data_IF_795678452337
#
_entry.id   IF_795678452337
#
_cell.length_a   1.000
_cell.length_b   1.000
_cell.length_c   1.000
_cell.angle_alpha   90.00
_cell.angle_beta   90.00
_cell.angle_gamma   90.00
#
_symmetry.space_group_name_H-M   'P 1'
#
loop_
_entity.id
_entity.type
_entity.pdbx_description
1 polymer ?
#
# COMPACT_ATOMS: atom_id res chain seq x y z
N UNK A 1 -7.63 24.84 -0.65
CA UNK A 1 -7.13 24.00 -1.98
C UNK A 1 -8.20 23.55 -2.36
N UNK A 2 -8.13 23.47 -3.43
CA UNK A 2 -9.17 22.71 -4.22
C UNK A 2 -8.95 21.46 -4.66
N UNK A 3 -9.83 20.82 -5.46
CA UNK A 3 -9.19 18.73 -5.93
C UNK A 3 -8.45 19.20 -7.01
N UNK A 4 -7.75 19.99 -7.66
CA UNK A 4 -7.04 19.86 -8.67
C UNK A 4 -5.67 20.29 -7.89
N UNK A 5 -5.10 21.14 -6.84
CA UNK A 5 -4.72 21.47 -6.61
C UNK A 5 -4.23 20.02 -5.43
N UNK A 6 -4.81 19.92 -4.72
CA UNK A 6 -4.92 18.15 -4.02
C UNK A 6 -4.31 17.60 -4.75
N UNK A 7 -4.91 16.76 -5.67
CA UNK A 7 -4.47 15.97 -6.71
C UNK A 7 -2.97 16.01 -7.56
N UNK A 8 -2.65 17.36 -7.50
CA UNK A 8 -1.43 18.42 -7.98
C UNK A 8 -0.22 17.76 -6.87
N UNK A 9 -1.03 18.05 -5.59
CA UNK A 9 0.02 18.14 -4.71
C UNK A 9 0.77 16.93 -4.04
N UNK A 10 -0.32 15.59 -4.29
CA UNK A 10 -0.42 14.38 -3.95
C UNK A 10 0.66 13.87 -4.93
N UNK A 11 0.79 14.32 -6.31
CA UNK A 11 1.36 13.87 -7.26
C UNK A 11 2.86 14.18 -7.22
N UNK A 12 2.83 15.78 -6.26
CA UNK A 12 4.42 16.33 -6.04
C UNK A 12 4.88 16.00 -4.58
N UNK A 13 4.12 15.64 -4.00
CA UNK A 13 4.89 14.16 -2.29
C UNK A 13 5.33 13.29 -2.99
N UNK A 14 4.75 12.64 -4.26
CA UNK A 14 5.27 11.69 -4.70
C UNK A 14 6.76 11.36 -4.96
N UNK A 15 6.83 12.93 -6.07
CA UNK A 15 7.93 13.64 -6.87
C UNK A 15 9.06 14.20 -6.69
N UNK A 16 9.11 14.77 -5.29
CA UNK A 16 10.03 15.86 -4.83
C UNK A 16 10.97 14.76 -4.57
N UNK A 17 12.02 14.65 -6.11
CA UNK A 17 13.11 14.17 -6.59
C UNK A 17 13.75 13.36 -5.45
N UNK A 18 13.57 11.65 -5.57
CA UNK A 18 14.04 10.84 -4.80
C UNK A 18 15.46 10.81 -5.50
N UNK A 19 16.49 11.79 -4.89
CA UNK A 19 17.75 11.33 -5.30
C UNK A 19 18.37 10.89 -3.88
N UNK A 20 19.01 9.78 -4.01
CA UNK A 20 19.49 9.03 -2.18
C UNK A 20 19.69 10.39 -1.19
N UNK A 21 19.28 11.38 -1.50
CA UNK A 21 19.96 12.61 -0.63
C UNK A 21 18.14 12.61 0.25
N UNK A 22 17.48 12.27 -0.08
CA UNK A 22 15.89 12.71 0.74
C UNK A 22 15.41 11.28 1.02
N UNK A 23 16.20 10.51 1.54
CA UNK A 23 15.70 9.51 2.90
C UNK A 23 16.57 9.04 3.92
N UNK A 24 17.25 10.62 4.79
CA UNK A 24 18.54 10.70 5.31
C UNK A 24 18.16 9.87 6.79
N UNK A 25 16.58 9.76 6.85
CA UNK A 25 15.97 9.41 7.77
C UNK A 25 15.75 7.68 7.90
N UNK A 26 15.85 7.04 7.13
CA UNK A 26 15.90 5.87 6.78
C UNK A 26 17.21 5.50 7.00
N UNK A 27 18.19 5.94 6.33
CA UNK A 27 19.55 5.64 6.98
C UNK A 27 19.73 6.51 8.50
N UNK A 28 19.03 7.39 9.04
CA UNK A 28 19.12 7.77 10.35
C UNK A 28 18.21 7.24 11.26
N UNK A 29 17.15 6.32 10.53
CA UNK A 29 16.34 5.74 11.92
C UNK A 29 17.56 4.08 12.25
N UNK A 30 18.80 4.54 11.79
CA UNK A 30 20.04 4.42 12.37
C UNK A 30 20.75 5.13 13.45
N UNK A 31 21.62 4.43 14.41
CA UNK A 31 21.95 4.85 15.62
C UNK A 31 21.53 6.50 16.15
N UNK A 32 21.54 7.28 14.89
CA UNK A 32 21.23 9.02 15.66
C UNK A 32 20.08 9.47 15.81
N UNK A 33 19.31 8.57 15.25
CA UNK A 33 17.70 8.89 15.41
C UNK A 33 17.20 8.38 16.65
N UNK A 34 17.69 7.10 16.95
CA UNK A 34 17.81 6.04 18.11
C UNK A 34 18.34 6.75 19.42
N UNK A 35 19.26 7.52 19.11
CA UNK A 35 19.95 8.67 20.30
C UNK A 35 19.02 9.32 20.75
N UNK A 36 18.11 10.23 19.52
CA UNK A 36 17.63 11.71 20.32
C UNK A 36 16.33 11.17 20.83
N UNK A 37 15.85 9.80 20.86
CA UNK A 37 14.73 9.42 21.80
C UNK A 37 15.15 8.30 22.86
N UNK A 38 16.06 8.32 23.31
CA UNK A 38 16.72 7.19 24.35
C UNK A 38 16.12 7.80 25.60
N UNK A 39 15.33 6.69 26.08
CA UNK A 39 14.37 6.58 27.47
C UNK A 39 13.13 7.62 27.33
N UNK A 40 12.69 8.54 26.13
CA UNK A 40 11.41 8.96 26.01
C UNK A 40 10.49 7.65 25.31
N UNK A 41 9.01 8.02 26.24
CA UNK A 41 7.79 7.21 25.65
C UNK A 41 6.79 7.96 24.52
N UNK A 42 6.50 7.29 23.71
CA UNK A 42 5.07 8.23 23.00
C UNK A 42 4.26 7.07 23.92
N UNK A 43 3.14 8.18 24.08
CA UNK A 43 1.72 7.62 24.75
C UNK A 43 0.50 7.91 23.75
N UNK A 44 0.51 6.32 23.34
CA UNK A 44 -0.89 5.88 22.44
C UNK A 44 -1.90 6.03 22.70
N UNK A 45 -3.09 6.28 22.03
CA UNK A 45 -4.45 5.34 22.37
C UNK A 45 -4.31 4.90 20.82
N UNK A 46 -5.43 3.49 20.78
CA UNK A 46 -5.49 2.71 20.00
C UNK A 46 -7.86 2.83 19.63
N UNK A 47 -7.78 3.41 18.48
CA UNK A 47 -8.70 3.28 18.40
C UNK A 47 -9.66 1.96 17.62
N UNK A 48 -10.45 1.51 17.27
CA UNK A 48 -10.37 0.51 16.91
C UNK A 48 -9.68 -0.93 17.29
N UNK A 49 -9.75 -1.62 18.24
CA UNK A 49 -9.03 -3.00 18.12
C UNK A 49 -9.37 -4.44 18.03
N UNK A 50 -9.89 -4.22 16.39
CA UNK A 50 -10.37 -5.46 15.93
C UNK A 50 -9.24 -5.89 15.30
N UNK A 51 -9.19 -6.84 13.94
CA UNK A 51 -8.28 -7.66 13.60
C UNK A 51 -7.00 -6.73 13.30
N UNK A 52 -7.09 -5.20 12.66
CA UNK A 52 -5.82 -4.63 12.05
C UNK A 52 -5.20 -4.37 13.65
N UNK A 53 -6.46 -3.04 14.56
CA UNK A 53 -5.80 -2.99 15.99
C UNK A 53 -5.00 -3.65 16.86
N UNK A 54 -5.38 -5.13 16.87
CA UNK A 54 -4.56 -6.08 17.42
C UNK A 54 -3.40 -6.75 16.68
N UNK A 55 -3.21 -6.55 15.02
CA UNK A 55 -2.31 -6.43 14.97
C UNK A 55 -1.30 -5.13 14.91
N UNK A 56 -1.32 -4.32 15.15
CA UNK A 56 -0.94 -2.91 15.68
C UNK A 56 -0.25 -2.95 16.89
N UNK A 57 -1.36 -3.61 18.23
CA UNK A 57 -1.03 -3.85 19.50
C UNK A 57 0.07 -4.80 19.50
N UNK A 58 0.39 -5.88 19.00
CA UNK A 58 1.62 -7.20 18.56
C UNK A 58 2.87 -6.20 18.05
N UNK A 59 2.84 -5.47 17.71
CA UNK A 59 4.23 -4.83 17.05
C UNK A 59 4.32 -3.45 18.42
N UNK A 60 3.59 -3.31 18.71
CA UNK A 60 3.61 -2.00 19.64
C UNK A 60 4.47 -2.92 21.36
N UNK A 61 4.05 -3.76 21.41
CA UNK A 61 4.43 -4.95 22.43
C UNK A 61 6.02 -4.74 22.65
N UNK A 62 6.56 -4.77 21.18
CA UNK A 62 8.06 -5.45 21.29
C UNK A 62 8.88 -4.07 20.98
N UNK A 63 7.79 -3.06 21.27
CA UNK A 63 8.42 -1.93 20.48
C UNK A 63 9.02 -1.28 22.40
N UNK A 64 10.51 -0.78 22.58
CA UNK A 64 10.79 -0.33 24.36
C UNK A 64 10.06 0.95 24.29
N UNK A 65 10.14 2.39 23.36
CA UNK A 65 9.72 3.52 22.90
C UNK A 65 8.20 3.83 23.37
N UNK A 66 7.61 3.35 23.66
CA UNK A 66 5.91 3.28 22.84
C UNK A 66 5.29 2.07 24.50
N UNK A 67 3.97 3.16 25.18
CA UNK A 67 3.13 3.48 25.96
C UNK A 67 1.59 2.99 25.74
N UNK A 68 0.83 2.23 25.60
CA UNK A 68 -0.41 2.28 25.13
C UNK A 68 -1.18 2.34 26.47
N UNK A 69 -1.86 3.78 26.37
CA UNK A 69 -2.33 4.36 27.28
C UNK A 69 -3.85 4.29 27.67
N UNK A 70 -4.07 4.07 26.26
CA UNK A 70 -6.10 4.12 26.02
C UNK A 70 -6.66 3.08 24.81
N UNK A 71 -7.46 2.07 25.12
CA UNK A 71 -8.12 1.39 24.12
C UNK A 71 -9.58 2.17 23.61
N UNK A 72 -10.21 1.68 22.83
CA UNK A 72 -11.16 2.42 22.23
C UNK A 72 -11.79 1.04 21.12
N UNK A 73 -12.65 0.95 21.74
CA UNK A 73 -13.81 0.07 21.05
C UNK A 73 -15.06 0.08 21.17
N UNK A 74 -15.75 0.13 19.96
CA UNK A 74 -17.82 -0.09 20.23
C UNK A 74 -17.96 -1.54 20.38
N UNK A 75 -17.45 -2.35 19.93
CA UNK A 75 -17.51 -3.93 20.30
C UNK A 75 -16.42 -4.53 21.77
N UNK A 76 -17.36 -4.87 22.72
CA UNK A 76 -16.69 -4.92 23.76
C UNK A 76 -15.98 -6.09 23.73
N UNK A 77 -16.08 -7.57 23.04
CA UNK A 77 -15.43 -7.89 22.95
C UNK A 77 -13.96 -7.76 22.07
N UNK A 78 -13.47 -7.09 21.41
CA UNK A 78 -12.50 -6.64 20.70
C UNK A 78 -11.87 -5.92 21.75
N UNK A 79 -12.44 -5.17 22.73
CA UNK A 79 -11.67 -4.27 23.29
C UNK A 79 -10.91 -5.41 24.78
N UNK A 80 -12.09 -6.32 25.00
CA UNK A 80 -11.46 -6.77 26.25
C UNK A 80 -10.07 -7.51 26.13
N UNK A 81 -10.21 -8.62 24.66
CA UNK A 81 -9.01 -8.99 24.04
C UNK A 81 -7.96 -8.37 23.54
N UNK A 82 -7.68 -6.98 23.40
CA UNK A 82 -7.20 -6.14 23.14
C UNK A 82 -6.54 -5.70 24.51
N UNK A 83 -7.44 -5.75 25.59
CA UNK A 83 -6.70 -5.12 26.94
C UNK A 83 -5.86 -6.31 27.76
N UNK A 84 -5.73 -7.51 27.12
CA UNK A 84 -4.72 -8.48 28.00
C UNK A 84 -3.50 -7.94 27.33
N UNK A 85 -3.34 -7.28 26.54
CA UNK A 85 -1.70 -6.69 25.87
C UNK A 85 -1.25 -5.67 26.80
N UNK A 86 -2.94 -4.64 27.04
CA UNK A 86 -2.02 -3.21 28.18
C UNK A 86 -3.03 -3.25 29.07
N UNK A 87 -2.98 -4.22 30.19
CA UNK A 87 -3.96 -4.37 31.13
C UNK A 87 -3.96 -2.90 32.19
N UNK A 88 -3.29 -1.87 31.95
CA UNK A 88 -2.88 -0.83 32.34
C UNK A 88 -3.70 0.28 31.36
N UNK A 89 -4.23 -0.08 30.68
CA UNK A 89 -4.89 1.33 29.22
C UNK A 89 -5.99 0.91 29.84
N UNK A 90 -6.62 2.90 29.70
CA UNK A 90 -7.91 2.83 30.33
C UNK A 90 -8.97 2.44 28.50
N UNK A 91 -10.02 1.95 29.44
CA UNK A 91 -10.96 1.39 28.32
C UNK A 91 -12.09 2.11 27.85
N UNK A 92 -12.32 2.31 26.66
CA UNK A 92 -13.89 3.45 25.87
C UNK A 92 -14.26 3.06 25.09
N UNK A 93 -15.51 3.11 24.62
CA UNK A 93 -16.27 2.82 24.07
C UNK A 93 -17.10 4.04 22.69
N UNK A 94 -16.08 5.33 23.03
CA UNK A 94 -16.39 6.31 22.35
C UNK A 94 -14.88 7.07 22.58
N UNK A 95 -14.69 7.38 21.33
CA UNK A 95 -13.53 7.39 21.24
C UNK A 95 -13.07 8.81 21.46
N UNK A 96 -14.17 9.60 21.57
CA UNK A 96 -14.18 11.40 21.75
C UNK A 96 -13.52 11.18 22.73
N UNK A 97 -14.00 10.54 24.14
CA UNK A 97 -13.65 10.50 25.23
C UNK A 97 -11.69 9.98 25.63
N UNK A 98 -11.84 9.01 24.38
CA UNK A 98 -10.41 8.76 24.33
C UNK A 98 -9.47 9.79 23.97
N UNK A 99 -10.01 10.82 22.91
CA UNK A 99 -9.08 12.05 22.76
C UNK A 99 -9.38 13.02 23.91
N UNK A 100 -10.06 12.84 24.93
CA UNK A 100 -10.01 14.36 25.88
C UNK A 100 -8.86 13.72 26.84
N UNK A 101 -8.25 12.76 26.88
CA UNK A 101 -7.33 12.19 27.85
C UNK A 101 -6.03 12.98 27.38
N UNK A 102 -5.90 13.85 28.64
CA UNK A 102 -4.28 15.21 28.54
C UNK A 102 -2.94 13.87 28.05
N UNK A 103 -3.24 12.78 28.19
CA UNK A 103 -1.92 11.52 28.69
C UNK A 103 -1.59 11.09 27.40
N UNK A 104 -2.69 10.82 26.64
CA UNK A 104 -2.47 10.51 25.05
C UNK A 104 -2.14 11.68 24.32
N UNK A 105 -0.91 11.42 23.74
CA UNK A 105 -0.11 12.05 22.75
C UNK A 105 -0.38 11.93 21.39
N UNK A 106 -0.44 10.49 20.70
CA UNK A 106 -0.77 10.41 19.69
C UNK A 106 -1.64 9.19 19.33
N UNK A 107 -2.45 8.98 18.61
CA UNK A 107 -3.61 7.87 18.17
C UNK A 107 -3.55 6.85 17.10
N UNK A 108 -3.82 5.95 17.00
CA UNK A 108 -3.62 5.09 15.92
C UNK A 108 -4.95 4.84 15.46
N UNK A 109 -5.62 5.21 14.19
CA UNK A 109 -7.03 4.46 14.07
C UNK A 109 -6.91 2.86 12.87
N UNK A 110 -7.59 2.28 13.62
CA UNK A 110 -7.67 0.68 12.41
C UNK A 110 -9.62 0.52 12.74
N UNK A 111 -10.02 1.46 12.10
CA UNK A 111 -11.26 1.22 12.36
C UNK A 111 -12.01 0.95 11.20
N UNK A 112 -13.55 0.46 10.30
CA UNK A 112 -13.91 0.71 9.19
C UNK A 112 -13.26 1.88 8.38
N UNK A 113 -13.27 2.01 7.20
CA UNK A 113 -12.65 2.64 5.95
C UNK A 113 -13.74 4.21 6.08
N UNK A 114 -15.43 4.06 6.42
CA UNK A 114 -15.93 5.02 6.62
C UNK A 114 -15.49 5.87 7.83
N UNK A 115 -15.37 5.39 9.21
CA UNK A 115 -15.21 6.24 10.01
C UNK A 115 -13.07 6.82 10.31
N UNK A 116 -12.73 6.14 9.09
CA UNK A 116 -11.09 7.09 8.85
C UNK A 116 -11.34 8.44 9.25
N UNK A 117 -12.12 9.24 7.85
CA UNK A 117 -11.73 10.67 8.06
C UNK A 117 -12.45 11.44 9.06
N UNK A 118 -13.70 11.47 9.53
CA UNK A 118 -14.69 11.73 10.91
C UNK A 118 -13.33 11.55 12.03
N UNK A 119 -12.87 10.52 12.38
CA UNK A 119 -12.12 10.33 13.77
C UNK A 119 -11.03 10.84 13.57
N UNK A 120 -10.02 10.52 11.81
CA UNK A 120 -8.73 11.95 11.94
C UNK A 120 -8.87 13.05 12.27
N UNK A 121 -9.89 13.66 11.75
CA UNK A 121 -10.22 15.68 11.98
C UNK A 121 -10.68 15.96 13.37
N UNK A 122 -11.55 14.32 14.02
CA UNK A 122 -11.33 15.00 15.38
C UNK A 122 -9.98 15.07 16.37
N UNK A 123 -9.24 13.78 15.74
CA UNK A 123 -8.04 13.33 16.13
C UNK A 123 -6.87 14.64 16.30
N UNK A 124 -7.00 15.23 15.02
CA UNK A 124 -6.00 16.40 14.69
C UNK A 124 -6.56 17.55 14.90
N UNK A 125 -8.36 18.42 15.53
CA UNK A 125 -8.29 19.32 16.11
C UNK A 125 -8.19 19.04 17.59
N UNK A 126 -8.08 18.12 18.25
CA UNK A 126 -7.76 17.82 19.52
C UNK A 126 -5.86 17.67 19.84
N UNK A 127 -5.48 18.16 18.72
CA UNK A 127 -4.14 18.19 18.75
C UNK A 127 -3.15 16.69 18.65
N UNK A 128 -3.64 15.66 18.63
CA UNK A 128 -3.12 14.41 18.60
C UNK A 128 -2.14 14.41 17.64
N UNK A 129 -1.31 13.61 17.49
CA UNK A 129 -0.75 12.70 16.27
C UNK A 129 -1.26 11.78 15.92
N UNK A 130 -1.55 11.26 15.02
CA UNK A 130 -2.51 10.65 13.99
C UNK A 130 -1.62 9.77 13.38
N UNK A 131 -1.84 8.41 13.20
CA UNK A 131 -1.63 7.02 12.37
C UNK A 131 -2.96 6.69 12.03
N UNK A 132 -3.87 7.23 11.03
CA UNK A 132 -4.53 6.15 10.23
C UNK A 132 -4.43 4.92 9.28
N UNK A 133 -5.24 3.82 9.84
CA UNK A 133 -5.16 3.18 8.52
C UNK A 133 -5.48 3.75 6.84
N UNK A 134 -4.67 2.62 5.93
CA UNK A 134 -5.35 2.90 4.74
C UNK A 134 -7.05 2.73 4.35
N UNK A 135 -7.95 2.89 3.68
CA UNK A 135 -7.43 4.41 2.81
C UNK A 135 -7.92 5.13 4.09
N UNK A 136 -7.42 7.12 3.23
CA UNK A 136 -7.53 7.84 4.21
C UNK A 136 -8.59 8.41 4.27
N UNK A 137 -9.34 8.07 3.73
CA UNK A 137 -10.99 8.33 3.63
C UNK A 137 -11.81 7.37 2.32
N UNK A 138 -13.00 7.53 2.74
CA UNK A 138 -13.90 6.54 1.94
C UNK A 138 -14.40 7.63 0.44
N UNK A 139 -14.48 9.32 0.82
CA UNK A 139 -14.58 10.04 -0.79
C UNK A 139 -13.57 10.89 -0.49
N UNK A 140 -13.48 11.07 -2.16
CA UNK A 140 -11.98 12.33 -2.14
C UNK A 140 -12.77 13.56 -1.68
N UNK A 141 -13.81 13.65 -0.97
CA UNK A 141 -14.21 14.86 -0.35
C UNK A 141 -13.41 14.90 1.14
N UNK A 142 -13.86 13.72 1.90
CA UNK A 142 -13.09 13.52 2.74
C UNK A 142 -11.50 13.56 2.97
N UNK A 143 -10.78 12.50 2.03
CA UNK A 143 -9.18 12.93 1.91
C UNK A 143 -9.08 14.57 1.61
N UNK A 144 -9.42 15.11 0.72
CA UNK A 144 -9.60 16.35 1.06
C UNK A 144 -9.34 17.89 2.16
N UNK A 145 -10.67 17.07 2.74
CA UNK A 145 -10.65 17.60 4.35
C UNK A 145 -9.69 17.28 5.08
N UNK A 146 -9.33 15.66 5.20
CA UNK A 146 -7.98 15.33 5.90
C UNK A 146 -7.32 16.43 6.22
N UNK A 147 -6.61 16.22 4.79
CA UNK A 147 -5.17 17.00 3.87
C UNK A 147 -5.48 18.52 4.47
N UNK A 148 -6.27 19.19 4.34
CA UNK A 148 -6.86 20.47 4.65
C UNK A 148 -6.41 21.11 6.06
N UNK A 149 -7.00 19.87 7.05
CA UNK A 149 -7.20 20.01 8.33
C UNK A 149 -5.84 19.40 8.42
N UNK A 150 -5.19 18.75 8.30
CA UNK A 150 -3.84 18.63 8.70
C UNK A 150 -2.77 19.73 8.49
N UNK A 151 -3.04 20.49 6.92
CA UNK A 151 -2.12 21.46 6.78
C UNK A 151 -2.28 22.76 7.63
N UNK A 152 -3.79 22.73 8.25
CA UNK A 152 -4.61 23.91 8.92
C UNK A 152 -3.46 23.86 10.73
N UNK A 153 -3.85 22.52 10.86
CA UNK A 153 -3.44 22.27 12.61
C UNK A 153 -2.21 22.02 12.76
N UNK A 154 -1.21 22.06 11.53
CA UNK A 154 0.55 21.76 11.12
C UNK A 154 0.76 20.19 11.90
N UNK A 155 -0.24 19.46 12.22
CA UNK A 155 -0.11 18.10 12.91
C UNK A 155 0.69 17.18 11.99
N UNK A 156 0.98 16.73 13.16
CA UNK A 156 1.57 14.96 12.54
C UNK A 156 0.48 13.95 11.87
N UNK A 157 0.33 13.17 10.67
CA UNK A 157 -0.40 12.48 9.90
C UNK A 157 0.28 11.39 9.28
N UNK A 158 0.16 10.39 9.44
CA UNK A 158 0.22 9.10 9.00
C UNK A 158 -0.21 8.63 8.16
N UNK A 159 -0.20 8.17 6.97
CA UNK A 159 -1.36 6.78 6.47
C UNK A 159 -0.77 5.44 6.94
N UNK A 160 -2.01 4.74 6.77
CA UNK A 160 -1.35 3.01 6.59
C UNK A 160 -0.62 2.33 5.86
N UNK A 161 -0.26 2.98 4.96
CA UNK A 161 0.69 2.53 3.63
C UNK A 161 2.21 2.47 3.94
N UNK A 162 2.26 1.01 4.11
CA UNK A 162 3.27 0.45 4.56
C UNK A 162 4.53 -0.10 4.08
N UNK A 163 3.69 -0.68 2.53
CA UNK A 163 4.72 -0.57 1.74
C UNK A 163 5.95 0.51 1.14
N UNK A 164 5.45 2.26 1.88
CA UNK A 164 6.11 2.97 1.42
C UNK A 164 7.69 3.15 2.32
N UNK A 165 7.54 2.05 3.49
CA UNK A 165 8.30 1.98 4.48
C UNK A 165 9.11 0.38 4.47
N UNK A 166 8.66 -0.08 3.70
CA UNK A 166 9.46 -1.52 3.52
C UNK A 166 10.71 -1.32 2.60
N UNK A 167 11.95 -1.91 3.20
CA UNK A 167 12.98 -1.65 2.83
C UNK A 167 13.30 -2.18 1.38
N UNK A 168 12.68 -3.63 1.28
CA UNK A 168 12.28 -4.10 -0.19
C UNK A 168 12.11 -3.15 -1.41
N UNK A 169 11.04 -2.49 -1.14
CA UNK A 169 10.46 -1.23 -1.70
C UNK A 169 11.28 -0.23 -2.27
N UNK A 170 11.46 0.33 -1.20
CA UNK A 170 12.27 1.03 -1.37
C UNK A 170 13.57 1.36 -1.97
N UNK A 171 14.31 0.06 -1.87
CA UNK A 171 15.43 -0.54 -2.56
C UNK A 171 15.00 -0.40 -4.39
N UNK A 172 13.66 -1.28 -4.27
CA UNK A 172 13.65 -1.41 -5.76
C UNK A 172 13.38 -0.19 -6.39
N UNK A 173 12.04 0.98 -5.88
CA UNK A 173 12.23 2.17 -6.17
C UNK A 173 13.42 3.12 -6.57
N UNK A 174 14.48 3.09 -5.60
CA UNK A 174 15.90 3.39 -6.14
C UNK A 174 16.37 3.15 -6.89
N UNK A 175 16.46 1.23 -7.40
CA UNK A 175 16.95 0.97 -8.77
C UNK A 175 16.00 1.65 -9.99
N UNK A 176 15.01 1.53 -9.68
CA UNK A 176 13.80 1.81 -11.01
C UNK A 176 14.94 3.69 -11.34
N UNK A 177 14.51 4.54 -10.32
CA UNK A 177 14.48 5.84 -10.55
C UNK A 177 16.62 6.56 -10.85
N UNK A 178 17.14 5.42 -10.47
CA UNK A 178 18.35 5.13 -11.00
C UNK A 178 18.42 5.04 -12.33
N UNK A 179 17.65 4.61 -12.59
CA UNK A 179 17.72 3.95 -14.67
C UNK A 179 17.98 2.53 -14.46
N UNK A 180 17.80 1.15 -13.53
CA UNK A 180 18.28 0.37 -13.63
C UNK A 180 17.46 -1.08 -14.96
N UNK A 181 16.14 -0.39 -14.83
CA UNK A 181 15.49 -1.22 -15.56
C UNK A 181 15.24 0.07 -17.02
N UNK A 182 15.66 0.71 -17.48
CA UNK A 182 15.75 1.67 -18.50
C UNK A 182 14.46 2.58 -18.41
N UNK A 183 13.67 2.71 -19.50
CA UNK A 183 12.29 3.33 -19.35
C UNK A 183 11.43 2.65 -18.97
N UNK A 184 10.47 2.83 -17.98
CA UNK A 184 9.48 2.53 -17.07
C UNK A 184 8.68 1.74 -18.70
N UNK A 185 7.47 0.87 -19.50
CA UNK A 185 7.18 1.12 -20.40
C UNK A 185 5.85 -0.01 -19.98
N UNK A 186 5.25 -0.18 -18.57
CA UNK A 186 4.18 -1.09 -18.06
C UNK A 186 4.04 -1.16 -16.29
N UNK A 187 3.21 -1.35 -16.16
CA UNK A 187 3.01 -1.52 -14.29
C UNK A 187 2.07 -2.84 -14.86
N UNK A 188 2.02 -3.78 -13.94
CA UNK A 188 1.38 -4.85 -14.09
C UNK A 188 1.20 -5.08 -12.37
N UNK A 189 -0.04 -5.30 -12.11
CA UNK A 189 -0.73 -5.41 -10.79
C UNK A 189 -1.76 -6.12 -10.78
N UNK A 190 -1.60 -7.53 -9.84
CA UNK A 190 -2.48 -8.13 -9.59
C UNK A 190 -2.68 -8.76 -8.22
N UNK A 191 -4.37 -8.57 -7.85
CA UNK A 191 -4.30 -9.92 -6.46
C UNK A 191 -5.29 -10.37 -6.07
N UNK A 192 -5.17 -11.61 -6.86
CA UNK A 192 -5.79 -13.17 -6.18
C UNK A 192 -6.57 -13.99 -5.31
N UNK A 193 -7.55 -13.73 -4.52
CA UNK A 193 -7.61 -14.93 -3.29
C UNK A 193 -8.92 -15.56 -3.69
N UNK A 194 -8.49 -16.68 -2.69
CA UNK A 194 -9.69 -17.53 -2.76
C UNK A 194 -10.58 -17.25 -1.20
N UNK A 195 -11.39 -16.02 -0.78
CA UNK A 195 -11.70 -15.94 0.91
C UNK A 195 -12.99 -15.20 0.26
N UNK A 196 -14.09 -15.23 0.97
CA UNK A 196 -15.43 -14.69 0.90
C UNK A 196 -15.29 -13.44 1.70
N UNK A 197 -14.27 -13.01 2.58
CA UNK A 197 -13.96 -11.37 3.64
C UNK A 197 -15.13 -11.95 4.62
N UNK A 198 -16.37 -12.50 4.15
CA UNK A 198 -17.05 -12.86 5.77
C UNK A 198 -16.78 -13.14 6.81
N UNK A 199 -17.12 -12.99 7.82
CA UNK A 199 -17.25 -13.25 8.94
C UNK A 199 -18.11 -13.56 9.69
N UNK A 200 -18.14 -14.76 10.97
CA UNK A 200 -18.90 -15.30 12.06
C UNK A 200 -19.86 -13.97 12.46
N UNK A 201 -21.11 -13.58 12.59
CA UNK A 201 -21.32 -12.68 13.29
C UNK A 201 -22.38 -13.57 14.55
N UNK A 202 -21.83 -13.05 15.51
CA UNK A 202 -23.01 -13.79 16.87
C UNK A 202 -24.28 -13.19 16.88
N UNK A 203 -25.08 -12.40 16.11
CA UNK A 203 -26.05 -11.62 16.26
C UNK A 203 -26.38 -11.09 14.60
N UNK A 204 -27.69 -10.91 14.35
CA UNK A 204 -27.85 -10.65 12.89
C UNK A 204 -27.76 -9.39 13.23
N UNK A 205 -27.89 -8.08 14.28
CA UNK A 205 -28.01 -6.96 14.42
C UNK A 205 -26.67 -6.55 14.26
N UNK A 206 -25.47 -7.32 14.37
CA UNK A 206 -23.72 -7.29 14.52
C UNK A 206 -23.05 -7.50 12.97
N UNK A 207 -23.91 -7.72 11.75
CA UNK A 207 -23.97 -7.95 10.10
C UNK A 207 -23.45 -6.91 9.89
N UNK A 208 -23.94 -5.54 9.64
CA UNK A 208 -23.31 -4.90 8.95
C UNK A 208 -22.06 -3.89 9.94
N UNK A 209 -22.24 -4.58 10.76
CA UNK A 209 -20.48 -3.75 12.06
C UNK A 209 -19.35 -4.76 11.62
N UNK A 210 -19.65 -6.13 11.77
CA UNK A 210 -18.61 -7.13 11.49
C UNK A 210 -18.45 -7.20 10.08
N UNK A 211 -19.18 -7.47 9.56
CA UNK A 211 -19.09 -7.34 7.73
C UNK A 211 -19.10 -6.03 6.75
N UNK A 212 -18.80 -5.02 7.40
CA UNK A 212 -18.97 -4.01 6.92
C UNK A 212 -18.26 -3.61 5.55
N UNK A 213 -17.00 -4.83 5.56
CA UNK A 213 -16.50 -4.75 3.71
C UNK A 213 -17.26 -5.16 2.77
N UNK A 214 -18.43 -5.77 3.12
CA UNK A 214 -19.24 -6.77 2.09
C UNK A 214 -19.97 -5.39 1.59
N UNK A 215 -20.09 -4.46 2.25
CA UNK A 215 -21.53 -2.99 1.73
C UNK A 215 -20.68 -1.99 1.39
N UNK A 216 -20.77 -1.52 0.22
CA UNK A 216 -20.48 -0.42 -0.06
C UNK A 216 -21.13 1.06 0.20
N UNK A 217 -21.50 0.92 1.45
CA UNK A 217 -22.51 1.56 2.13
C UNK A 217 -20.71 2.23 3.18
N UNK A 218 -20.02 1.16 3.49
CA UNK A 218 -18.89 1.31 4.33
C UNK A 218 -17.49 1.03 3.80
N UNK A 219 -17.57 0.42 2.55
CA UNK A 219 -16.68 0.15 1.51
C UNK A 219 -16.70 0.31 0.10
N UNK A 220 -15.42 0.90 -0.58
CA UNK A 220 -15.49 0.97 -1.79
C UNK A 220 -14.84 -0.47 -2.55
N UNK A 221 -15.24 -1.69 -1.73
CA UNK A 221 -14.45 -2.78 -2.29
C UNK A 221 -13.27 -3.03 -2.76
N UNK A 222 -12.72 -4.00 -3.59
CA UNK A 222 -11.77 -4.12 -3.89
C UNK A 222 -10.34 -3.51 -4.60
N UNK A 223 -11.21 -2.11 -5.07
CA UNK A 223 -10.04 -1.10 -5.18
C UNK A 223 -9.58 0.18 -3.97
N UNK A 224 -10.74 0.18 -3.12
CA UNK A 224 -9.85 0.54 -1.59
C UNK A 224 -9.20 -0.26 -0.63
N UNK A 225 -9.77 -1.68 -0.32
CA UNK A 225 -8.99 -2.47 0.11
C UNK A 225 -7.65 -3.22 -0.27
N UNK A 226 -7.37 -3.36 -1.58
CA UNK A 226 -6.40 -4.05 -1.99
C UNK A 226 -5.40 -3.10 -3.16
N UNK A 227 -6.50 -2.56 -3.86
CA UNK A 227 -5.91 -1.86 -5.24
C UNK A 227 -4.97 -0.98 -4.04
N UNK A 228 -5.46 -0.06 -3.69
CA UNK A 228 -4.82 1.18 -2.88
C UNK A 228 -3.20 1.26 -2.80
N UNK A 229 -2.90 -0.01 -2.47
CA UNK A 229 -1.23 -0.46 -2.48
C UNK A 229 -0.60 -0.33 -3.64
N UNK A 230 -1.18 -1.10 -4.32
CA UNK A 230 -0.55 -1.53 -5.57
C UNK A 230 -0.23 0.46 -6.67
N UNK A 231 -1.40 0.34 -6.77
CA UNK A 231 -1.45 2.06 -7.33
C UNK A 231 -0.59 2.62 -6.68
N UNK A 232 -0.52 2.85 -5.41
CA UNK A 232 0.52 4.00 -4.87
C UNK A 232 1.95 3.10 -5.47
N UNK A 233 1.88 2.21 -5.33
CA UNK A 233 3.66 2.00 -6.09
C UNK A 233 3.89 2.29 -7.17
N UNK A 234 2.77 1.81 -8.07
CA UNK A 234 2.90 2.26 -9.62
C UNK A 234 3.21 3.83 -9.90
N UNK A 235 2.35 4.44 -9.03
CA UNK A 235 2.72 5.56 -9.22
C UNK A 235 3.82 6.57 -8.52
N UNK A 236 4.31 5.66 -7.65
CA UNK A 236 5.89 6.01 -7.02
C UNK A 236 7.10 5.36 -7.67
N UNK A 237 6.90 4.45 -8.39
CA UNK A 237 7.75 3.92 -10.01
C UNK A 237 7.73 4.77 -10.82
N UNK A 238 6.67 5.24 -11.45
CA UNK A 238 6.49 6.59 -12.69
C UNK A 238 6.76 7.78 -12.54
N UNK A 239 6.86 8.05 -10.99
CA UNK A 239 6.75 9.32 -10.54
C UNK A 239 5.79 10.57 -11.11
N UNK A 240 4.58 9.57 -11.39
CA UNK A 240 2.98 10.68 -12.06
C UNK A 240 1.52 10.21 -11.23
N UNK A 241 0.70 10.73 -11.09
CA UNK A 241 -0.62 10.12 -11.27
C UNK A 241 -1.36 9.99 -12.50
N UNK A 242 -2.07 9.04 -12.78
CA UNK A 242 -2.51 8.24 -13.98
C UNK A 242 -3.65 9.55 -14.17
N UNK A 243 -3.96 9.94 -15.36
CA UNK A 243 -4.97 10.75 -15.68
C UNK A 243 -6.40 10.57 -16.74
N UNK A 244 -6.01 9.17 -17.27
CA UNK A 244 -7.55 7.88 -17.23
C UNK A 244 -7.12 7.15 -16.20
N UNK A 245 -8.46 6.61 -16.06
CA UNK A 245 -8.95 4.89 -15.58
C UNK A 245 -10.01 4.34 -16.62
N UNK A 246 -10.12 3.18 -16.84
CA UNK A 246 -11.01 2.35 -17.65
C UNK A 246 -11.45 1.10 -16.43
N UNK A 247 -12.57 0.65 -16.32
CA UNK A 247 -12.24 -0.14 -15.85
C UNK A 247 -13.79 -1.20 -15.79
N UNK A 248 -13.83 -2.84 -14.92
CA UNK A 248 -14.96 -3.21 -14.91
C UNK A 248 -15.10 -3.99 -13.97
N UNK A 249 -16.18 -3.75 -13.16
CA UNK A 249 -16.02 -5.11 -11.92
C UNK A 249 -17.59 -5.33 -11.49
N UNK A 250 -17.43 -6.84 -11.10
CA UNK A 250 -19.16 -7.35 -11.12
C UNK A 250 -18.98 -8.03 -10.12
N UNK A 251 -20.23 -8.76 -9.29
CA UNK A 251 -20.48 -9.74 -8.20
C UNK A 251 -20.76 -10.96 -9.09
N UNK A 252 -19.62 -12.02 -9.39
CA UNK A 252 -19.84 -13.12 -9.83
C UNK A 252 -19.98 -14.07 -9.19
N UNK A 253 -19.56 -14.47 -8.20
CA UNK A 253 -19.54 -16.04 -7.63
C UNK A 253 -20.42 -15.74 -5.97
N UNK A 254 -19.91 -14.55 -4.92
CA UNK A 254 -20.39 -14.56 -3.86
C UNK A 254 -21.93 -13.90 -3.81
N UNK A 255 -22.25 -13.32 -5.01
CA UNK A 255 -24.01 -12.92 -4.88
C UNK A 255 -24.82 -14.06 -4.08
N UNK A 256 -24.85 -15.45 -4.55
CA UNK A 256 -25.62 -16.25 -4.26
C UNK A 256 -25.82 -16.69 -3.04
N UNK A 257 -24.66 -16.50 -1.95
CA UNK A 257 -24.50 -16.86 -1.08
C UNK A 257 -24.89 -15.60 0.08
N UNK A 258 -24.62 -14.47 -0.14
CA UNK A 258 -25.05 -13.56 0.84
C UNK A 258 -25.45 -11.94 0.43
N UNK A 259 -25.65 -11.44 1.26
CA UNK A 259 -26.01 -10.27 0.75
C UNK A 259 -25.68 -8.83 0.38
N UNK A 260 -24.15 -9.28 0.15
CA UNK A 260 -23.01 -8.11 -0.51
C UNK A 260 -23.36 -7.40 -1.51
N UNK A 261 -23.09 -6.11 -1.32
CA UNK A 261 -23.35 -5.43 -2.98
C UNK A 261 -22.11 -4.88 -3.32
N UNK A 262 -20.93 -4.92 -2.46
CA UNK A 262 -19.29 -5.29 -3.31
C UNK A 262 -19.32 -5.52 -4.28
N UNK A 263 -17.85 -5.99 -5.25
CA UNK A 263 -17.69 -6.48 -6.14
C UNK A 263 -16.83 -7.37 -5.79
N UNK A 264 -16.38 -8.67 -6.30
CA UNK A 264 -15.86 -9.60 -5.76
C UNK A 264 -14.87 -10.08 -7.08
N UNK A 265 -15.03 -8.72 -8.01
CA UNK A 265 -13.85 -9.22 -9.47
C UNK A 265 -14.15 -7.88 -10.11
N UNK A 266 -13.09 -7.18 -10.20
CA UNK A 266 -12.59 -6.00 -10.77
C UNK A 266 -11.55 -6.28 -11.38
N UNK A 267 -11.40 -5.77 -12.63
CA UNK A 267 -9.89 -5.37 -13.89
C UNK A 267 -10.32 -3.96 -14.03
N UNK A 268 -8.90 -2.98 -14.23
CA UNK A 268 -8.72 -2.17 -14.29
C UNK A 268 -7.52 -1.31 -14.88
N UNK A 269 -7.79 -0.67 -15.98
CA UNK A 269 -6.15 0.13 -16.28
C UNK A 269 -6.71 1.78 -16.04
N UNK A 270 -4.71 2.14 -15.89
CA UNK A 270 -4.73 3.31 -15.56
C UNK A 270 -3.86 3.72 -16.08
N UNK A 271 -4.02 4.70 -16.98
CA UNK A 271 -3.24 5.34 -18.49
C UNK A 271 -2.27 6.60 -17.61
N UNK A 272 -1.34 6.87 -17.83
CA UNK A 272 -0.09 7.73 -17.36
C UNK A 272 -0.15 8.87 -18.65
N UNK A 273 0.60 9.99 -18.15
CA UNK A 273 0.87 11.13 -18.90
C UNK A 273 1.60 11.17 -19.70
N UNK A 274 2.78 10.11 -19.65
CA UNK A 274 3.84 9.77 -20.43
C UNK A 274 2.96 8.29 -21.30
N UNK A 275 1.97 7.64 -21.35
CA UNK A 275 1.12 7.07 -22.25
C UNK A 275 1.46 5.49 -21.49
N UNK A 276 2.43 5.58 -20.64
CA UNK A 276 2.10 4.12 -19.91
C UNK A 276 1.06 3.47 -19.44
N UNK A 277 0.68 2.55 -19.22
CA UNK A 277 -0.72 2.14 -18.89
C UNK A 277 0.07 0.72 -17.61
N UNK A 278 -0.92 1.43 -16.67
CA UNK A 278 -0.97 -0.01 -15.15
C UNK A 278 -1.96 -0.63 -15.01
N UNK A 279 -2.38 -1.71 -15.09
CA UNK A 279 -3.03 -2.56 -14.97
C UNK A 279 -3.12 -3.22 -13.80
N UNK A 280 -4.73 -3.11 -13.01
CA UNK A 280 -4.84 -4.30 -11.95
C UNK A 280 -6.33 -4.91 -12.09
N UNK A 281 -5.78 -6.11 -11.47
CA UNK A 281 -6.95 -7.20 -11.45
C UNK A 281 -7.26 -7.61 -10.12
N UNK A 282 -8.14 -8.16 -9.84
CA UNK A 282 -8.45 -9.16 -8.35
C UNK A 282 -9.88 -10.08 -8.38
N UNK A 283 -9.56 -10.73 -7.58
CA UNK A 283 -10.66 -11.33 -7.94
C UNK A 283 -10.43 -12.30 -6.51
N UNK A 284 -11.37 -12.67 -5.62
CA UNK A 284 -11.84 -13.25 -4.12
C UNK A 284 -12.43 -14.75 -3.89
N UNK A 285 -12.51 -14.73 -5.39
CA UNK A 285 -13.39 -16.48 -5.54
C UNK A 285 -12.32 -17.54 -6.39
N UNK A 286 -10.89 -17.03 -6.77
CA UNK A 286 -9.84 -17.62 -7.17
C UNK A 286 -8.35 -16.82 -6.95
N UNK A 287 -7.47 -18.26 -6.13
CA UNK A 287 -6.31 -17.29 -5.46
C UNK A 287 -4.74 -18.20 -6.81
N UNK A 288 -5.46 -18.31 -8.08
CA UNK A 288 -4.13 -19.09 -8.81
C UNK A 288 -2.83 -18.15 -9.05
N UNK A 289 -3.34 -17.48 -9.37
CA UNK A 289 -2.26 -15.93 -9.23
C UNK A 289 -1.34 -15.76 -8.00
N UNK A 290 -2.01 -15.44 -6.69
CA UNK A 290 -1.72 -14.76 -5.74
C UNK A 290 -1.52 -12.98 -6.30
N UNK A 291 -0.75 -12.91 -5.51
CA UNK A 291 -0.71 -11.38 -5.64
C UNK A 291 0.64 -10.87 -6.59
N UNK A 292 0.91 -10.19 -7.34
CA UNK A 292 1.70 -9.52 -8.33
C UNK A 292 1.92 -8.00 -8.57
N UNK A 293 3.27 -7.50 -8.06
CA UNK A 293 3.35 -6.19 -8.83
C UNK A 293 4.52 -5.70 -9.44
N UNK A 294 4.65 -6.22 -10.58
CA UNK A 294 5.83 -6.05 -11.89
C UNK A 294 5.62 -4.33 -12.25
N UNK A 295 7.03 -3.84 -12.26
CA UNK A 295 7.46 -2.72 -13.26
C UNK A 295 8.45 -2.86 -14.24
N UNK A 296 7.72 -3.00 -14.96
CA UNK A 296 8.64 -3.32 -16.77
C UNK A 296 8.92 -2.22 -17.29
N UNK A 297 10.33 -2.49 -17.81
CA UNK A 297 11.51 -0.99 -18.05
C UNK A 297 12.23 -2.01 -19.30
N UNK A 298 12.80 -0.54 -20.14
CA UNK A 298 13.43 -1.58 -21.67
C UNK A 298 14.18 -2.23 -21.39
N UNK A 299 14.98 -2.19 -19.86
CA UNK A 299 16.48 -2.69 -19.40
C UNK A 299 16.41 -4.10 -18.30
N UNK A 300 14.98 -4.31 -18.18
CA UNK A 300 14.80 -5.38 -17.11
C UNK A 300 13.18 -4.63 -16.26
N UNK A 301 12.72 -5.81 -15.49
CA UNK A 301 11.93 -6.09 -14.99
C UNK A 301 11.92 -6.12 -13.41
N UNK A 302 11.10 -5.67 -12.54
CA UNK A 302 11.51 -5.70 -10.88
C UNK A 302 9.89 -6.05 -10.79
N UNK A 303 10.14 -7.28 -10.06
CA UNK A 303 8.88 -7.95 -9.20
C UNK A 303 9.34 -7.36 -7.37
N UNK A 304 8.30 -6.41 -7.47
CA UNK A 304 7.91 -5.91 -5.76
C UNK A 304 8.07 -6.85 -4.94
N UNK A 305 6.85 -8.16 -5.57
CA UNK A 305 6.53 -8.97 -4.17
C UNK A 305 7.24 -9.81 -3.62
N UNK A 306 7.97 -10.60 -5.01
CA UNK A 306 8.87 -11.57 -5.26
C UNK A 306 9.89 -10.74 -4.56
N UNK A 307 10.75 -9.63 -4.35
CA UNK A 307 12.24 -8.97 -4.60
C UNK A 307 13.09 -9.36 -5.78
N UNK A 308 13.01 -9.88 -6.88
CA UNK A 308 13.43 -10.06 -7.65
C UNK A 308 13.34 -8.75 -8.68
N UNK A 309 14.74 -8.79 -9.38
CA UNK A 309 15.20 -8.22 -10.33
C UNK A 309 15.30 -9.19 -12.39
N UNK A 310 14.56 -8.65 -13.14
CA UNK A 310 14.89 -9.79 -14.09
C UNK A 310 15.47 -8.90 -15.64
N UNK A 311 17.09 -8.81 -15.82
CA UNK A 311 17.61 -7.90 -16.65
C UNK A 311 16.35 -8.26 -18.14
N UNK A 312 16.76 -7.12 -18.67
CA UNK A 312 16.12 -7.16 -20.19
C UNK A 312 17.38 -6.89 -21.03
N UNK A 313 17.57 -8.05 -22.43
CA UNK A 313 18.67 -7.44 -23.06
C UNK A 313 17.41 -6.24 -24.22
N UNK A 314 18.08 -5.15 -24.48
CA UNK A 314 17.55 -3.74 -25.48
C UNK A 314 17.27 -4.83 -26.76
N UNK A 315 16.54 -4.84 -27.32
CA UNK A 315 16.22 -5.00 -28.69
C UNK A 315 16.96 -4.70 -29.59
N UNK A 316 18.14 -5.44 -30.22
CA UNK A 316 18.77 -5.47 -31.16
C UNK A 316 18.71 -3.99 -32.25
N UNK A 317 19.68 -3.57 -31.95
CA UNK A 317 19.27 -1.95 -33.28
C UNK A 317 19.09 -2.60 -34.15
N UNK A 318 18.06 -2.34 -35.09
CA UNK A 318 17.92 -2.43 -36.71
C UNK A 318 17.70 -3.68 -37.29
N UNK A 319 16.99 -4.81 -36.35
CA UNK A 319 16.49 -5.99 -36.56
C UNK A 319 15.41 -5.81 -37.52
N UNK A 320 15.07 -4.37 -37.96
CA UNK A 320 13.92 -4.30 -38.25
C UNK A 320 13.33 -5.39 -39.70
N UNK A 321 11.85 -5.42 -40.10
CA UNK A 321 11.75 -5.54 -41.21
C UNK A 321 12.32 -5.36 -42.63
N UNK A 322 13.10 -3.81 -42.26
CA UNK A 322 13.90 -3.29 -43.79
C UNK A 322 15.48 -4.02 -43.50
N UNK A 323 15.94 -4.81 -42.51
CA UNK A 323 17.15 -5.49 -42.76
C UNK A 323 16.59 -7.10 -43.65
N UNK A 324 15.67 -7.62 -42.89
CA UNK A 324 15.47 -8.94 -43.46
C UNK A 324 14.64 -8.41 -45.38
N UNK A 325 14.17 -7.70 -45.30
CA UNK A 325 13.75 -6.95 -46.41
C UNK A 325 15.04 -7.30 -47.55
N UNK A 326 16.08 -6.07 -47.40
CA UNK A 326 17.49 -6.48 -47.54
C UNK A 326 18.49 -7.60 -47.92
N UNK A 327 18.06 -8.32 -46.64
CA UNK A 327 18.59 -9.77 -46.73
C UNK A 327 17.79 -10.68 -48.03
N UNK A 328 16.47 -10.54 -47.86
CA UNK A 328 15.47 -11.48 -49.01
C UNK A 328 16.50 -10.98 -50.47
N UNK A 329 16.04 -9.55 -50.35
CA UNK A 329 16.37 -9.09 -52.07
C UNK A 329 17.97 -9.07 -52.41
N UNK A 330 18.98 -9.33 -51.09
CA UNK A 330 20.22 -9.52 -51.68
C UNK A 330 20.49 -11.06 -51.76
N UNK A 331 19.27 -12.18 -52.02
CA UNK A 331 19.33 -13.52 -52.28
C UNK A 331 20.14 -14.06 -51.07
N UNK A 332 20.63 -13.97 -49.56
CA UNK A 332 20.89 -14.82 -48.79
C UNK A 332 19.67 -15.15 -47.84
N UNK A 333 18.92 -15.02 -48.14
CA UNK A 333 17.24 -15.65 -47.52
C UNK A 333 16.13 -15.27 -48.26
N UNK A 334 15.84 -16.54 -48.42
CA UNK A 334 14.45 -17.15 -48.98
C UNK A 334 13.22 -16.54 -48.74
N UNK A 335 12.41 -16.36 -49.52
CA UNK A 335 10.92 -15.78 -49.02
C UNK A 335 10.36 -16.80 -48.33
N UNK A 336 10.66 -18.43 -48.07
CA UNK A 336 9.97 -18.90 -47.55
C UNK A 336 10.39 -18.88 -45.88
N UNK A 337 10.96 -17.80 -45.63
CA UNK A 337 11.37 -17.58 -44.15
C UNK A 337 10.35 -16.90 -43.42
N UNK A 338 9.07 -15.85 -44.19
CA UNK A 338 8.33 -15.59 -43.71
C UNK A 338 7.31 -16.69 -43.42
N UNK A 339 7.20 -17.75 -44.24
CA UNK A 339 6.30 -19.11 -43.81
C UNK A 339 6.84 -19.91 -42.56
N UNK A 340 7.77 -19.91 -42.05
CA UNK A 340 8.09 -20.79 -41.42
C UNK A 340 8.35 -19.95 -40.06
N UNK A 341 8.89 -19.00 -39.90
CA UNK A 341 8.84 -18.20 -38.32
C UNK A 341 7.50 -17.91 -37.74
N UNK A 342 7.54 -18.67 -36.85
CA UNK A 342 6.05 -18.66 -35.90
C UNK A 342 6.57 -17.34 -34.75
N UNK A 343 5.93 -15.96 -34.95
CA UNK A 343 5.95 -15.15 -34.13
C UNK A 343 6.45 -15.44 -32.69
N UNK A 344 5.95 -16.78 -32.59
CA UNK A 344 5.96 -17.23 -30.58
C UNK A 344 7.95 -17.90 -31.20
N UNK A 345 8.42 -17.83 -31.81
CA UNK A 345 9.72 -19.00 -31.77
C UNK A 345 10.83 -17.19 -31.06
N UNK A 346 10.50 -16.27 -30.60
CA UNK A 346 11.68 -15.45 -30.42
C UNK A 346 11.57 -15.66 -28.95
N UNK A 347 10.12 -16.21 -28.52
CA UNK A 347 10.90 -15.67 -26.89
C UNK A 347 11.78 -16.34 -26.53
N UNK A 348 12.63 -15.79 -25.80
CA UNK A 348 13.59 -16.04 -25.30
C UNK A 348 13.33 -16.61 -23.79
N UNK A 349 14.00 -17.17 -23.16
CA UNK A 349 13.71 -17.68 -22.18
C UNK A 349 14.15 -16.74 -21.11
N UNK A 350 13.17 -16.38 -19.97
CA UNK A 350 13.50 -15.05 -19.07
C UNK A 350 14.73 -15.19 -18.42
N UNK A 351 15.77 -14.36 -18.54
CA UNK A 351 16.72 -14.51 -18.06
C UNK A 351 16.52 -14.76 -16.36
N UNK A 352 17.30 -15.72 -15.53
CA UNK A 352 17.54 -15.56 -14.14
C UNK A 352 17.22 -14.63 -13.63
N UNK A 353 16.14 -14.77 -12.66
CA UNK A 353 16.07 -13.40 -11.69
C UNK A 353 17.02 -13.39 -10.74
N UNK A 354 17.66 -12.46 -10.26
CA UNK A 354 18.43 -11.69 -9.41
C UNK A 354 17.82 -10.73 -8.26
N UNK A 355 18.18 -11.26 -6.63
CA UNK A 355 17.57 -11.08 -5.61
C UNK A 355 17.95 -9.03 -5.37
N UNK A 356 16.78 -8.41 -5.17
CA UNK A 356 17.08 -7.14 -5.29
C UNK A 356 17.92 -6.95 -3.39
N UNK A 357 17.53 -7.74 -2.70
CA UNK A 357 18.16 -7.61 -1.54
C UNK A 357 18.61 -9.25 -0.98
N UNK A 358 20.49 -9.74 -1.91
CA UNK A 358 20.58 -11.09 -1.57
C UNK A 358 20.37 -11.53 0.19
N UNK A 359 20.46 -10.92 0.92
CA UNK A 359 21.04 -11.72 2.67
C UNK A 359 19.17 -11.25 2.96
N UNK A 360 18.00 -10.70 2.33
CA UNK A 360 16.42 -11.11 2.89
C UNK A 360 15.97 -12.12 2.33
N UNK A 361 15.83 -13.05 3.15
CA UNK A 361 14.50 -13.96 2.94
C UNK A 361 13.29 -13.85 2.19
N UNK A 362 12.80 -13.25 1.48
CA UNK A 362 11.77 -12.99 0.98
C UNK A 362 10.52 -14.24 1.20
N UNK A 363 9.59 -13.82 1.56
CA UNK A 363 8.26 -14.23 2.42
C UNK A 363 7.67 -14.35 1.29
N UNK A 364 7.11 -15.34 0.78
CA UNK A 364 5.86 -15.59 -0.37
C UNK A 364 5.20 -15.86 -0.11
N UNK A 365 3.55 -15.57 0.07
CA UNK A 365 2.46 -16.01 0.79
C UNK A 365 1.49 -14.80 1.42
N UNK A 366 0.76 -15.23 1.90
CA UNK A 366 -0.54 -14.86 2.67
C UNK A 366 0.33 -14.66 4.07
N UNK A 367 0.40 -13.27 4.45
CA UNK A 367 1.23 -13.36 5.93
C UNK A 367 0.03 -14.24 7.02
N UNK A 368 0.95 -14.70 7.44
CA UNK A 368 0.87 -15.24 8.83
C UNK A 368 1.46 -14.55 9.53
N UNK A 369 0.90 -14.32 10.96
CA UNK A 369 1.19 -13.54 12.09
C UNK A 369 2.97 -14.10 12.46
N UNK A 370 3.54 -13.16 11.91
CA UNK A 370 5.37 -13.42 12.19
C UNK A 370 5.97 -13.11 10.97
N UNK A 371 5.58 -13.46 9.48
CA UNK A 371 5.98 -12.92 8.13
C UNK A 371 7.03 -11.52 8.84
N UNK A 372 8.37 -11.89 8.21
CA UNK A 372 9.12 -10.94 8.56
C UNK A 372 8.84 -9.99 7.33
N UNK A 373 8.91 -8.21 7.93
CA UNK A 373 8.87 -7.47 7.07
C UNK A 373 8.31 -7.11 5.53
N UNK A 374 7.12 -6.82 6.30
CA UNK A 374 5.75 -5.69 4.94
C UNK A 374 5.80 -4.19 5.33
N UNK A 375 6.99 -4.20 6.00
CA UNK A 375 6.80 -2.20 6.49
C UNK A 375 6.00 -2.13 7.10
N UNK A 376 5.29 -2.55 8.11
CA UNK A 376 4.39 -2.22 9.10
C UNK A 376 5.15 -1.79 10.24
N UNK A 377 6.13 -2.54 10.63
CA UNK A 377 6.88 -2.13 11.69
C UNK A 377 7.44 -0.74 11.58
N UNK A 378 8.16 -0.57 10.58
CA UNK A 378 8.94 0.24 10.29
C UNK A 378 8.12 1.50 10.09
N UNK A 379 7.10 1.45 9.79
CA UNK A 379 5.63 2.25 9.43
C UNK A 379 5.58 2.97 11.17
N UNK A 380 5.50 1.78 11.85
CA UNK A 380 5.01 2.56 12.97
C UNK A 380 5.88 3.11 13.97
N UNK A 381 7.53 2.10 13.44
CA UNK A 381 9.00 3.51 14.69
C UNK A 381 8.73 4.48 14.40
N UNK A 382 8.76 4.70 12.89
CA UNK A 382 8.53 6.02 12.08
C UNK A 382 6.96 7.26 12.83
N UNK A 383 6.00 6.81 12.71
CA UNK A 383 4.96 7.37 13.74
C UNK A 383 5.30 7.39 15.64
N UNK A 384 5.77 6.63 16.07
CA UNK A 384 6.48 6.61 17.55
C UNK A 384 7.62 7.71 17.66
N UNK A 385 8.31 7.85 16.52
CA UNK A 385 9.06 8.59 16.75
C UNK A 385 8.76 10.04 16.17
N UNK A 386 7.51 10.27 15.22
CA UNK A 386 7.13 11.49 15.16
C UNK A 386 6.36 11.98 16.29
N UNK A 387 5.61 10.70 16.84
CA UNK A 387 5.11 10.96 18.06
C UNK A 387 5.81 11.81 19.24
N UNK A 388 7.06 11.41 19.58
CA UNK A 388 8.19 11.52 20.73
C UNK A 388 8.67 13.34 19.92
N UNK A 389 8.93 13.33 18.92
CA UNK A 389 9.42 14.63 18.66
C UNK A 389 8.55 15.73 18.11
N UNK A 390 7.71 15.40 17.54
CA UNK A 390 6.57 16.43 17.37
C UNK A 390 6.86 16.78 15.92
N UNK A 391 7.55 16.46 15.14
CA UNK A 391 8.58 16.33 13.54
C UNK A 391 6.93 15.44 12.53
N UNK A 392 6.59 16.06 11.68
CA UNK A 392 6.40 15.06 10.53
C UNK A 392 7.31 14.66 9.35
N UNK A 393 7.75 13.66 9.38
CA UNK A 393 8.86 13.24 8.67
C UNK A 393 8.50 13.65 7.00
N UNK A 394 9.70 14.33 6.32
CA UNK A 394 9.80 14.98 5.10
C UNK A 394 9.24 13.87 3.76
#
# INVERSE_FOLDING_TARGET
MNRKEFLSDCGKIGFAGVTLSLFPWLQSCSDKAKQEVKGEKARIGIIGTGSRGCFHIKHLVQMPNVEVVALCDNYRPHLEDAAQYYPKAKLYDDYRRLLEQRDVEGVIIATPLYLHAPMTLDALSAGKRVFCEKSMGYTLDECLEVYNKRKETNGVLFIGQQRLFDPKYIKAMSMIHEGKIGDVVGVRNYWYRNNNWRRDVPSPELERHINWRLYSEYSRGLMTELACHQLQNGSWALGMLPEQVMGSGHLVHWLKEDKRDVYDCVSAIFTYPNGVNMTFESIISNKHFGMGEQILGTNGTIDLVTGMYYSEEPAPKGSGMHQLIAQIESGVMSNSVFAGTSWAAESSPLAPGVPIMPNVKVVTGESTVGAEADGSRELLEAFIHATITGRQPE
#
